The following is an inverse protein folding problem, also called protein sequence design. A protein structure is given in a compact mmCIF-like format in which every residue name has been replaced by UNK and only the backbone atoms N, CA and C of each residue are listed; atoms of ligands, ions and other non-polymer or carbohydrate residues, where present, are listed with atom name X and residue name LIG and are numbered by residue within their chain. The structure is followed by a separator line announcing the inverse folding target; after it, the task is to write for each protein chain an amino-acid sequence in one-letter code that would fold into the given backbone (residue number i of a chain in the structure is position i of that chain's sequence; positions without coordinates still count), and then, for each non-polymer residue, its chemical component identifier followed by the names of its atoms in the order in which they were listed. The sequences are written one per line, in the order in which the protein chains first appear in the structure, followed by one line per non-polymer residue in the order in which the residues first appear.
data_IF_974586408364
#
_entry.id   IF_974586408364
#
_cell.length_a   1.000
_cell.length_b   1.000
_cell.length_c   1.000
_cell.angle_alpha   90.00
_cell.angle_beta   90.00
_cell.angle_gamma   90.00
#
_symmetry.space_group_name_H-M   'P 1'
#
loop_
_entity.id
_entity.type
_entity.pdbx_description
1 polymer ?
#
# COMPACT_ATOMS: atom_id res chain seq x y z
N UNK A 1 41.09 -9.21 -24.72
CA UNK A 1 39.56 -8.20 -24.53
C UNK A 1 38.61 -8.61 -24.58
N UNK A 2 38.37 -8.89 -26.00
CA UNK A 2 36.90 -9.55 -26.68
C UNK A 2 36.46 -10.71 -25.50
N UNK A 3 37.36 -11.61 -25.33
CA UNK A 3 36.87 -13.23 -24.66
C UNK A 3 36.59 -12.42 -23.10
N UNK A 4 37.26 -10.86 -22.54
CA UNK A 4 37.44 -11.02 -20.95
C UNK A 4 35.89 -10.04 -20.74
N UNK A 5 35.26 -9.14 -21.91
CA UNK A 5 33.97 -8.77 -22.21
C UNK A 5 32.91 -9.68 -21.91
N UNK A 6 33.17 -10.84 -22.75
CA UNK A 6 32.50 -11.67 -23.03
C UNK A 6 32.14 -12.65 -22.04
N UNK A 7 32.78 -12.63 -20.71
CA UNK A 7 32.68 -13.10 -19.27
C UNK A 7 32.13 -12.17 -18.18
N UNK A 8 32.02 -10.77 -18.82
CA UNK A 8 31.78 -9.85 -17.91
C UNK A 8 32.18 -8.46 -17.12
N UNK A 9 34.08 -8.92 -17.51
CA UNK A 9 34.53 -7.94 -17.39
C UNK A 9 34.86 -6.62 -18.19
N UNK A 10 34.09 -6.02 -17.81
CA UNK A 10 34.17 -4.38 -18.27
C UNK A 10 35.46 -3.36 -18.08
N UNK A 11 35.78 -4.03 -17.06
CA UNK A 11 37.50 -2.42 -16.93
C UNK A 11 38.12 -3.19 -17.90
N UNK A 12 38.87 -3.98 -18.42
CA UNK A 12 39.52 -4.01 -19.82
C UNK A 12 39.53 -3.00 -20.76
N UNK A 13 40.62 -2.77 -21.38
CA UNK A 13 40.73 -1.88 -22.84
C UNK A 13 41.33 -2.63 -23.82
N UNK A 14 40.96 -2.16 -25.21
CA UNK A 14 41.78 -2.47 -26.02
C UNK A 14 43.05 -1.57 -26.37
N UNK A 15 44.23 -1.91 -26.24
CA UNK A 15 45.20 -0.98 -26.72
C UNK A 15 45.75 -1.92 -27.95
N UNK A 16 45.18 -1.65 -29.15
CA UNK A 16 46.39 -2.49 -30.21
C UNK A 16 47.11 -1.38 -30.90
N UNK A 17 48.18 -1.23 -30.82
CA UNK A 17 49.00 -0.66 -31.94
C UNK A 17 49.44 -1.45 -33.66
N UNK A 18 48.99 -1.19 -34.06
CA UNK A 18 48.52 -1.43 -35.38
C UNK A 18 48.55 -0.51 -36.66
N UNK A 19 47.63 -0.91 -37.41
CA UNK A 19 47.65 0.05 -38.92
C UNK A 19 46.23 0.67 -38.49
N UNK A 20 46.31 1.61 -39.19
CA UNK A 20 45.22 2.76 -38.92
C UNK A 20 43.48 1.83 -38.99
N UNK A 21 43.47 1.16 -39.44
CA UNK A 21 41.87 0.10 -39.16
C UNK A 21 41.95 -0.47 -37.61
N UNK A 22 43.23 -1.19 -37.19
CA UNK A 22 43.14 -1.71 -35.76
C UNK A 22 43.01 -0.75 -34.55
N UNK A 23 43.29 0.17 -35.07
CA UNK A 23 43.37 1.80 -34.34
C UNK A 23 41.66 2.37 -34.29
N UNK A 24 41.33 2.26 -35.20
CA UNK A 24 39.74 2.43 -34.94
C UNK A 24 38.54 1.20 -34.45
N UNK A 25 39.23 0.06 -34.61
CA UNK A 25 38.26 -1.19 -34.17
C UNK A 25 38.18 -1.13 -32.60
N UNK A 26 39.88 -0.68 -32.19
CA UNK A 26 40.25 -1.18 -30.99
C UNK A 26 39.44 0.53 -30.15
N UNK A 27 39.31 1.65 -30.80
CA UNK A 27 38.51 2.53 -30.20
C UNK A 27 36.99 2.16 -30.06
N UNK A 28 36.24 2.14 -31.13
CA UNK A 28 35.02 1.53 -31.35
C UNK A 28 34.84 0.27 -30.50
N UNK A 29 35.35 -0.27 -30.11
CA UNK A 29 35.63 -1.37 -29.25
C UNK A 29 35.42 -0.80 -27.66
N UNK A 30 36.30 -0.02 -27.38
CA UNK A 30 36.18 0.99 -25.85
C UNK A 30 35.21 1.42 -25.36
N UNK A 31 35.08 2.38 -26.82
CA UNK A 31 33.44 3.31 -26.81
C UNK A 31 32.18 2.50 -26.80
N UNK A 32 32.11 1.02 -27.11
CA UNK A 32 31.10 0.15 -26.34
C UNK A 32 31.06 -0.13 -24.95
N UNK A 33 32.25 -0.45 -24.93
CA UNK A 33 32.27 -1.04 -23.32
C UNK A 33 32.11 0.49 -22.25
N UNK A 34 32.32 1.57 -22.43
CA UNK A 34 31.96 2.71 -22.29
C UNK A 34 30.57 2.85 -22.07
N UNK A 35 29.84 2.70 -23.18
CA UNK A 35 28.27 2.55 -23.21
C UNK A 35 27.52 1.66 -22.66
N UNK A 36 28.14 0.38 -22.31
CA UNK A 36 27.72 -0.63 -21.54
C UNK A 36 27.56 -0.56 -20.35
N UNK A 37 28.68 -0.09 -19.80
CA UNK A 37 29.33 0.43 -17.98
C UNK A 37 28.24 1.73 -17.55
N UNK A 38 27.70 2.87 -18.62
CA UNK A 38 27.14 3.96 -18.36
C UNK A 38 25.55 3.08 -18.70
N UNK A 39 25.46 2.31 -19.20
CA UNK A 39 23.71 1.52 -19.46
C UNK A 39 23.89 0.95 -18.05
N UNK A 40 24.55 0.21 -17.27
CA UNK A 40 24.57 -0.77 -16.24
C UNK A 40 24.45 0.17 -15.04
N UNK A 41 25.35 1.30 -15.06
CA UNK A 41 24.95 2.28 -13.91
C UNK A 41 23.39 3.06 -14.37
N UNK A 42 22.95 3.47 -15.46
CA UNK A 42 21.44 3.53 -15.49
C UNK A 42 21.10 2.64 -14.94
N UNK A 43 20.62 1.19 -15.14
CA UNK A 43 19.63 0.21 -14.92
C UNK A 43 19.83 0.37 -12.95
N UNK A 44 21.01 0.30 -12.78
CA UNK A 44 21.06 0.32 -11.21
C UNK A 44 20.41 1.18 -10.64
N UNK A 45 20.89 2.36 -11.19
CA UNK A 45 20.07 3.58 -10.38
C UNK A 45 18.49 3.81 -10.76
N UNK A 46 18.14 3.16 -11.75
CA UNK A 46 16.59 2.77 -11.83
C UNK A 46 16.34 2.17 -10.72
N UNK A 47 16.52 0.84 -10.89
CA UNK A 47 16.36 -0.13 -9.98
C UNK A 47 16.37 0.21 -8.42
N UNK A 48 17.35 0.77 -7.97
CA UNK A 48 17.02 1.53 -6.48
C UNK A 48 15.97 2.69 -6.55
N UNK A 49 15.92 3.21 -7.49
CA UNK A 49 14.58 4.32 -7.61
C UNK A 49 13.25 3.28 -7.75
N UNK A 50 12.99 2.74 -8.35
CA UNK A 50 11.67 1.36 -8.36
C UNK A 50 11.54 1.12 -6.63
N UNK A 51 12.92 0.52 -6.30
CA UNK A 51 12.42 -0.21 -4.63
C UNK A 51 12.43 1.01 -4.09
N UNK A 52 13.00 2.25 -3.96
CA UNK A 52 12.57 3.29 -2.94
C UNK A 52 11.22 3.53 -2.99
N UNK A 53 10.42 3.86 -4.43
CA UNK A 53 9.10 4.13 -4.64
C UNK A 53 8.14 3.23 -4.40
N UNK A 54 8.52 1.70 -4.61
CA UNK A 54 7.96 0.47 -4.05
C UNK A 54 7.98 0.99 -2.27
N UNK A 55 8.78 1.21 -1.42
CA UNK A 55 9.14 0.83 -0.34
C UNK A 55 8.11 2.11 0.52
N UNK A 56 8.42 3.30 -0.39
CA UNK A 56 7.38 4.64 -0.37
C UNK A 56 5.60 4.09 -0.16
N UNK A 57 5.66 3.33 -1.26
CA UNK A 57 4.17 2.76 -1.61
C UNK A 57 3.98 2.07 -0.10
N UNK A 58 4.67 1.24 -0.01
CA UNK A 58 3.76 0.21 1.09
C UNK A 58 3.74 0.97 2.57
N UNK A 59 5.05 1.84 2.78
CA UNK A 59 4.99 2.87 3.82
C UNK A 59 3.86 3.95 3.82
N UNK A 60 3.14 4.27 2.69
CA UNK A 60 2.07 5.24 2.96
C UNK A 60 0.77 4.17 3.09
N UNK A 61 0.73 2.80 2.70
CA UNK A 61 -0.20 2.19 3.24
C UNK A 61 -0.98 2.51 4.62
N UNK A 62 0.43 2.58 5.18
CA UNK A 62 0.17 1.98 6.67
C UNK A 62 -0.06 3.53 7.19
N UNK A 63 -1.07 4.17 7.50
CA UNK A 63 -1.39 5.44 8.30
C UNK A 63 -0.70 5.84 9.58
N UNK A 64 0.74 6.07 9.67
CA UNK A 64 1.20 6.54 11.20
C UNK A 64 0.46 6.86 11.85
N UNK A 65 0.03 7.59 11.67
CA UNK A 65 -0.70 8.37 12.73
C UNK A 65 -2.06 8.13 13.23
N UNK A 66 -2.94 6.96 12.10
CA UNK A 66 -3.79 6.34 12.63
C UNK A 66 -3.08 4.91 13.60
N UNK A 67 -2.12 4.27 13.53
CA UNK A 67 -1.41 3.48 14.74
C UNK A 67 -0.93 3.99 15.70
N UNK A 68 -0.39 4.86 15.88
CA UNK A 68 -0.12 5.75 16.71
C UNK A 68 -0.93 5.89 17.65
N UNK A 69 -2.35 6.86 17.14
CA UNK A 69 -3.43 6.85 18.24
C UNK A 69 -4.05 6.14 18.58
N UNK A 70 -4.14 4.78 17.84
CA UNK A 70 -4.39 3.63 18.37
C UNK A 70 -3.64 3.10 19.22
N UNK A 71 -2.54 2.97 19.43
CA UNK A 71 -1.79 2.29 20.53
C UNK A 71 -1.77 3.22 21.55
N UNK A 72 -2.19 4.77 21.60
CA UNK A 72 -2.02 5.51 22.61
C UNK A 72 -3.41 5.15 23.24
N UNK A 73 -4.99 4.80 22.67
CA UNK A 73 -5.62 4.77 22.89
C UNK A 73 -5.65 3.39 23.84
N UNK A 74 -5.32 2.69 23.26
CA UNK A 74 -4.79 1.20 24.11
C UNK A 74 -4.64 1.45 25.14
N UNK A 75 -3.60 1.96 25.32
CA UNK A 75 -2.79 2.51 26.73
C UNK A 75 -3.95 3.21 27.58
N UNK A 76 -4.58 4.33 27.37
CA UNK A 76 -6.00 4.64 28.01
C UNK A 76 -6.79 4.24 28.46
N UNK A 77 -7.13 2.62 27.73
CA UNK A 77 -7.95 1.72 27.98
C UNK A 77 -7.43 0.63 29.07
N UNK A 78 -6.38 0.81 28.94
CA UNK A 78 -5.79 -0.45 29.60
C UNK A 78 -5.72 0.40 31.26
N UNK A 79 -5.05 1.44 31.38
CA UNK A 79 -4.85 2.78 32.29
C UNK A 79 -6.38 2.51 32.84
N UNK A 80 -7.37 2.44 32.45
CA UNK A 80 -8.93 2.89 32.89
C UNK A 80 -9.28 1.52 33.24
N UNK A 81 -8.37 0.07 33.02
CA UNK A 81 -8.80 -1.09 33.93
C UNK A 81 -10.06 -1.67 32.85
N UNK A 82 -10.35 -1.12 31.48
CA UNK A 82 -11.07 -1.90 30.57
C UNK A 82 -10.71 -2.88 29.65
N UNK A 83 -10.30 -4.26 30.39
CA UNK A 83 -9.50 -5.06 29.83
C UNK A 83 -10.19 -5.60 28.72
N UNK A 84 -11.45 -6.00 28.82
CA UNK A 84 -12.65 -6.39 27.49
C UNK A 84 -12.33 -5.54 25.89
N UNK A 85 -11.99 -3.68 26.33
CA UNK A 85 -12.03 -3.33 25.37
C UNK A 85 -10.57 -2.72 24.73
N UNK A 86 -9.88 -3.29 25.47
CA UNK A 86 -8.47 -3.36 25.53
C UNK A 86 -8.22 -5.02 24.41
N UNK A 87 -8.73 -5.82 24.72
CA UNK A 87 -8.50 -7.12 24.05
C UNK A 87 -9.29 -6.82 22.45
N UNK A 88 -10.25 -6.37 22.71
CA UNK A 88 -11.19 -6.03 21.44
C UNK A 88 -10.37 -4.66 20.40
N UNK A 89 -9.90 -3.94 20.86
CA UNK A 89 -9.16 -2.95 20.16
C UNK A 89 -7.34 -3.74 19.34
N UNK A 90 -7.24 -4.54 20.09
CA UNK A 90 -5.98 -5.25 19.80
C UNK A 90 -6.25 -6.18 18.69
N UNK A 91 -7.33 -7.22 18.75
CA UNK A 91 -7.78 -8.27 17.99
C UNK A 91 -8.46 -7.30 16.69
N UNK A 92 -9.13 -6.02 16.37
CA UNK A 92 -9.40 -5.13 15.35
C UNK A 92 -8.22 -4.68 14.59
N UNK A 93 -7.06 -4.48 15.44
CA UNK A 93 -6.05 -3.68 14.69
C UNK A 93 -5.17 -4.91 14.34
N UNK A 94 -5.39 -5.97 14.41
CA UNK A 94 -4.66 -7.19 14.25
C UNK A 94 -5.21 -7.65 13.05
N UNK A 95 -6.59 -7.60 12.84
CA UNK A 95 -7.05 -8.16 11.51
C UNK A 95 -7.49 -6.69 10.56
N UNK A 96 -7.71 -5.82 10.98
CA UNK A 96 -7.02 -3.90 10.11
C UNK A 96 -5.58 -4.82 9.27
N UNK A 97 -4.99 -5.00 9.91
CA UNK A 97 -3.22 -4.78 9.48
C UNK A 97 -3.37 -6.59 8.79
N UNK A 98 -3.35 -7.82 8.75
CA UNK A 98 -3.79 -9.16 7.96
C UNK A 98 -4.21 -8.84 6.88
N UNK A 99 -5.63 -7.59 6.69
CA UNK A 99 -6.22 -7.34 5.22
C UNK A 99 -4.84 -6.20 4.64
N UNK A 100 -4.43 -5.50 5.42
CA UNK A 100 -3.41 -4.43 4.70
C UNK A 100 -2.21 -4.60 4.76
N UNK A 101 -1.52 -5.61 5.35
CA UNK A 101 -0.44 -6.22 4.36
C UNK A 101 -0.80 -7.81 4.03
N UNK A 102 -1.89 -7.80 3.62
CA UNK A 102 -1.71 -9.42 2.59
C UNK A 102 -1.15 -8.99 1.81
N UNK A 103 -0.15 -9.61 0.96
CA UNK A 103 1.15 -9.37 0.02
C UNK A 103 0.59 -10.25 -0.72
N UNK A 104 0.66 -9.75 -2.19
CA UNK A 104 0.26 -10.76 -3.50
C UNK A 104 -1.01 -10.48 -3.94
N UNK A 105 -2.34 -9.90 -3.51
CA UNK A 105 -3.24 -9.81 -4.16
C UNK A 105 -3.85 -8.00 -4.33
N UNK A 106 -4.02 -7.43 -5.49
CA UNK A 106 -4.19 -6.65 -5.60
C UNK A 106 -5.69 -6.32 -5.60
N UNK A 107 -6.31 -7.29 -5.38
CA UNK A 107 -7.91 -7.65 -6.06
C UNK A 107 -8.23 -9.03 -4.78
N UNK A 108 -9.55 -7.89 -3.90
CA UNK A 108 -9.94 -8.73 -2.90
C UNK A 108 -11.08 -9.11 -3.33
N UNK A 109 -11.83 -9.95 -2.45
CA UNK A 109 -13.67 -10.07 -2.64
C UNK A 109 -14.09 -9.02 -1.49
N UNK A 110 -15.06 -8.20 -1.70
CA UNK A 110 -15.97 -7.29 -1.30
C UNK A 110 -15.88 -7.56 0.25
N UNK A 111 -16.49 -8.67 0.47
CA UNK A 111 -16.41 -9.27 2.41
C UNK A 111 -15.20 -9.32 3.14
N UNK A 112 -14.01 -9.31 2.13
CA UNK A 112 -12.55 -8.95 2.71
C UNK A 112 -12.38 -7.22 2.80
N UNK A 113 -12.97 -6.57 1.84
CA UNK A 113 -12.78 -5.49 2.39
C UNK A 113 -13.64 -4.74 2.92
N UNK A 114 -14.72 -5.18 2.82
CA UNK A 114 -16.17 -4.63 4.13
C UNK A 114 -15.54 -5.36 5.24
N UNK A 115 -14.83 -6.40 5.85
CA UNK A 115 -14.04 -6.58 7.26
C UNK A 115 -12.81 -5.81 7.41
N UNK A 116 -11.93 -5.02 6.18
CA UNK A 116 -10.96 -4.59 6.83
C UNK A 116 -11.63 -2.97 6.99
N UNK A 117 -13.09 -2.38 6.39
CA UNK A 117 -13.21 -1.38 6.89
C UNK A 117 -13.89 -1.44 8.32
N UNK A 118 -14.75 -2.17 8.46
CA UNK A 118 -15.36 -2.81 9.57
C UNK A 118 -14.34 -2.66 10.85
N UNK A 119 -12.99 -3.24 10.87
CA UNK A 119 -11.66 -3.19 11.81
C UNK A 119 -11.32 -2.20 11.86
N UNK A 120 -11.32 -1.05 10.97
CA UNK A 120 -11.38 0.53 11.12
C UNK A 120 -12.20 1.22 11.37
N UNK A 121 -14.09 1.19 11.11
CA UNK A 121 -14.26 1.44 12.11
C UNK A 121 -14.88 0.81 13.24
N UNK A 122 -14.55 0.02 14.11
CA UNK A 122 -14.72 -0.36 15.24
C UNK A 122 -13.24 0.25 16.05
N UNK A 123 -12.12 0.51 15.41
CA UNK A 123 -11.03 0.97 16.43
C UNK A 123 -11.79 2.43 16.52
N UNK A 124 -11.90 2.88 15.49
CA UNK A 124 -12.20 4.58 15.51
C UNK A 124 -13.77 4.96 15.99
N UNK A 125 -14.38 4.34 16.76
CA UNK A 125 -15.65 3.90 17.53
C UNK A 125 -15.45 4.02 18.95
N UNK A 126 -14.39 3.26 18.86
CA UNK A 126 -14.04 2.84 20.42
C UNK A 126 -12.80 4.31 20.65
N UNK A 127 -12.37 5.08 19.67
CA UNK A 127 -11.80 6.21 20.00
C UNK A 127 -12.71 7.36 20.57
N UNK A 128 -13.88 7.21 19.41
CA UNK A 128 -14.86 8.17 19.25
C UNK A 128 -16.45 8.25 20.08
N UNK A 129 -16.43 7.73 21.03
CA UNK A 129 -17.81 6.19 21.33
C UNK A 129 -18.43 7.47 21.74
N UNK A 130 -18.99 9.01 21.52
CA UNK A 130 -19.92 9.52 21.75
C UNK A 130 -20.10 10.21 20.09
N UNK A 131 -19.77 9.90 19.05
CA UNK A 131 -19.36 10.85 17.90
C UNK A 131 -19.75 9.77 16.59
N UNK A 132 -19.45 8.92 16.83
CA UNK A 132 -19.48 7.85 15.29
C UNK A 132 -20.03 6.64 16.29
N UNK A 133 -20.97 7.05 15.16
CA UNK A 133 -21.95 5.41 14.85
C UNK A 133 -21.57 5.10 13.51
N UNK A 134 -21.80 3.26 13.06
CA UNK A 134 -22.34 3.06 11.68
C UNK A 134 -22.40 1.80 11.57
N UNK A 135 -23.12 1.74 10.20
CA UNK A 135 -23.82 0.70 10.09
C UNK A 135 -23.68 -0.15 8.74
N UNK A 136 -23.19 -1.18 8.21
CA UNK A 136 -22.79 -2.07 7.37
C UNK A 136 -23.85 -2.63 6.61
N UNK A 137 -24.90 -2.48 5.30
CA UNK A 137 -26.01 -2.79 5.12
C UNK A 137 -25.36 -3.50 3.38
N UNK A 138 -24.58 -4.68 3.27
CA UNK A 138 -24.30 -5.21 1.90
C UNK A 138 -24.96 -6.27 1.70
N UNK A 139 -25.51 -6.65 0.96
CA UNK A 139 -26.28 -7.98 0.91
C UNK A 139 -25.10 -9.27 0.84
N UNK A 140 -25.21 -10.32 1.38
CA UNK A 140 -24.54 -11.37 0.78
C UNK A 140 -24.18 -11.64 -0.24
N UNK A 141 -24.89 -11.69 -0.67
CA UNK A 141 -24.68 -12.39 -2.86
C UNK A 141 -23.80 -11.01 -3.62
N UNK A 142 -23.03 -9.64 -2.52
CA UNK A 142 -22.27 -9.36 -3.06
C UNK A 142 -21.08 -9.46 -2.45
N UNK A 143 -21.02 -10.76 -1.75
CA UNK A 143 -19.37 -10.68 -1.70
C UNK A 143 -18.54 -11.41 -1.86
N UNK A 144 -18.79 -12.19 -2.92
CA UNK A 144 -17.81 -12.20 -4.00
C UNK A 144 -17.40 -11.77 -5.48
N UNK A 145 -18.10 -10.50 -5.43
CA UNK A 145 -18.26 -9.38 -5.94
C UNK A 145 -16.40 -9.23 -5.61
N UNK A 146 -15.35 -8.63 -6.83
CA UNK A 146 -13.83 -8.44 -6.70
C UNK A 146 -13.99 -6.98 -7.08
N UNK A 147 -13.04 -6.83 -6.46
CA UNK A 147 -12.60 -4.70 -5.62
C UNK A 147 -11.01 -4.93 -5.67
N UNK A 148 -10.82 -3.66 -6.06
CA UNK A 148 -9.36 -3.28 -5.74
C UNK A 148 -9.27 -3.43 -4.58
N UNK A 149 -7.93 -3.94 -4.08
CA UNK A 149 -7.63 -3.61 -2.23
C UNK A 149 -7.66 -1.97 -1.73
N UNK A 150 -8.25 -1.83 -0.64
CA UNK A 150 -8.09 -0.49 -0.10
C UNK A 150 -8.83 0.66 -0.63
N UNK A 151 -10.21 0.12 -1.34
CA UNK A 151 -10.97 1.11 -2.21
C UNK A 151 -11.80 1.92 -1.45
N UNK A 152 -12.71 1.15 -0.58
CA UNK A 152 -13.69 1.31 0.88
C UNK A 152 -12.86 2.07 1.84
N UNK A 153 -11.58 2.01 2.27
CA UNK A 153 -11.38 2.77 3.51
C UNK A 153 -11.20 4.43 2.85
N UNK A 154 -10.52 4.78 1.99
CA UNK A 154 -10.27 6.09 1.95
C UNK A 154 -11.30 6.77 2.09
N UNK A 155 -12.60 5.96 1.28
CA UNK A 155 -14.18 6.63 1.31
C UNK A 155 -14.34 6.82 2.48
N UNK A 156 -14.62 5.62 3.44
CA UNK A 156 -14.65 6.09 4.85
C UNK A 156 -13.75 7.27 6.15
N UNK A 157 -12.44 6.98 5.53
CA UNK A 157 -11.72 8.19 6.39
C UNK A 157 -11.93 9.39 5.79
N UNK A 158 -12.57 9.73 4.58
CA UNK A 158 -13.40 10.90 4.22
C UNK A 158 -14.42 10.95 5.08
N UNK A 159 -15.42 9.84 5.30
CA UNK A 159 -16.37 10.15 5.77
C UNK A 159 -16.59 10.99 6.83
N UNK A 160 -15.57 10.13 7.53
CA UNK A 160 -15.27 10.32 9.08
C UNK A 160 -14.32 11.52 9.44
N UNK A 161 -13.67 11.70 8.44
CA UNK A 161 -12.65 13.54 9.05
C UNK A 161 -13.26 14.38 8.38
N UNK A 162 -14.45 14.25 7.45
CA UNK A 162 -15.08 15.77 6.91
C UNK A 162 -16.50 16.04 7.07
N UNK A 163 -16.82 14.48 7.11
CA UNK A 163 -18.10 14.37 7.36
C UNK A 163 -18.67 14.70 9.10
N UNK A 164 -17.88 13.11 9.81
CA UNK A 164 -18.54 13.31 11.12
C UNK A 164 -17.62 14.42 12.17
N UNK A 165 -16.75 14.52 12.24
CA UNK A 165 -15.63 15.27 12.94
C UNK A 165 -16.11 16.67 12.62
N UNK A 166 -16.05 16.97 11.56
CA UNK A 166 -16.43 18.63 11.55
C UNK A 166 -18.01 18.91 11.92
N UNK A 167 -18.96 18.10 12.13
CA UNK A 167 -20.65 18.21 12.84
C UNK A 167 -20.76 18.41 14.12
N UNK A 168 -21.15 19.18 14.57
CA UNK A 168 -21.93 19.07 16.39
C UNK A 168 -22.37 18.24 16.49
N UNK A 169 -22.47 16.92 17.06
CA UNK A 169 -23.24 15.71 17.41
C UNK A 169 -22.68 14.96 16.82
N UNK A 170 -23.87 13.51 17.18
CA UNK A 170 -23.61 12.13 16.45
C UNK A 170 -23.29 12.29 15.21
N UNK A 171 -22.51 11.64 14.16
CA UNK A 171 -22.71 11.35 12.79
C UNK A 171 -22.87 10.43 12.67
N UNK A 172 -23.18 9.31 11.71
CA UNK A 172 -23.51 8.24 11.30
C UNK A 172 -23.16 7.76 9.92
N UNK A 173 -22.19 6.81 9.53
CA UNK A 173 -21.65 6.33 8.70
C UNK A 173 -22.20 4.96 8.23
N UNK A 174 -22.93 4.85 6.98
CA UNK A 174 -23.53 3.90 6.15
C UNK A 174 -22.83 3.74 5.24
N UNK A 175 -22.70 2.16 5.09
CA UNK A 175 -22.38 1.14 3.92
C UNK A 175 -23.79 0.68 3.14
N UNK A 176 -23.76 0.81 2.39
CA UNK A 176 -25.20 0.16 1.29
C UNK A 176 -24.24 -0.31 -0.02
N UNK A 177 -24.80 -1.74 -0.64
CA UNK A 177 -24.39 -2.55 -1.46
C UNK A 177 -25.68 -2.70 -2.12
N UNK A 178 -25.73 -2.62 -3.64
CA UNK A 178 -26.71 -3.26 -4.58
C UNK A 178 -26.06 -3.56 -5.71
N UNK A 179 -26.69 -4.91 -6.38
CA UNK A 179 -26.55 -5.44 -7.76
C UNK A 179 -27.57 -4.53 -8.84
N UNK A 180 -27.13 -3.71 -9.98
CA UNK A 180 -27.24 -3.14 -10.99
C UNK A 180 -26.91 -3.92 -12.20
N UNK A 181 -27.78 -4.72 -12.75
CA UNK A 181 -27.31 -6.10 -13.53
C UNK A 181 -26.08 -6.90 -13.23
N UNK A 182 -24.94 -6.61 -13.99
CA UNK A 182 -23.80 -7.75 -13.53
C UNK A 182 -22.49 -6.53 -12.39
N UNK A 183 -23.18 -5.35 -12.18
CA UNK A 183 -22.04 -4.19 -11.59
C UNK A 183 -22.57 -4.52 -10.07
N UNK A 184 -21.56 -4.26 -9.46
CA UNK A 184 -21.85 -4.34 -7.71
C UNK A 184 -21.21 -3.18 -7.58
N UNK A 185 -22.66 -1.91 -6.94
CA UNK A 185 -22.54 -0.74 -6.59
C UNK A 185 -22.85 -0.93 -5.19
N UNK A 186 -21.39 -0.14 -4.90
CA UNK A 186 -21.14 0.14 -3.19
C UNK A 186 -21.53 1.63 -3.18
N UNK A 187 -22.34 2.24 -1.71
CA UNK A 187 -22.44 3.35 -0.95
C UNK A 187 -22.09 3.98 -0.06
N UNK A 188 -21.64 4.52 0.13
CA UNK A 188 -20.77 5.40 1.91
C UNK A 188 -21.41 6.68 1.53
N UNK A 189 -22.35 6.85 3.11
CA UNK A 189 -22.79 7.71 3.35
C UNK A 189 -22.68 8.33 4.55
N UNK A 190 -22.78 10.23 5.14
CA UNK A 190 -22.18 10.17 6.28
C UNK A 190 -23.24 11.10 6.63
#
# INVERSE_FOLDING_TARGET
VTDQVAKGDLTVRSDVTGGVEAQVLSDSLNTMIDKINELLEQVKTEQIRLRKAEFELLQSQINPHFLYNTLDAIVWLAEAGEQKKVVSMVGSLSDFFRISLNQGHDILDVKEELQHVRSYLEIQQMRYQDILQYEICVPEELNHCQIPKITLQPLVENALYHGIKNKRGKGMIRIEGELDGEDCILLITD
#
